data_IF_651817196002
#
_entry.id   IF_651817196002
#
_cell.length_a   1.000
_cell.length_b   1.000
_cell.length_c   1.000
_cell.angle_alpha   90.00
_cell.angle_beta   90.00
_cell.angle_gamma   90.00
#
_symmetry.space_group_name_H-M   'P 1'
#
loop_
_entity.id
_entity.type
_entity.pdbx_description
1 polymer ?
#
# COMPACT_ATOMS: atom_id res chain seq x y z
N UNK A 1 -10.85 -14.01 14.87
CA UNK A 1 -10.11 -13.13 13.55
C UNK A 1 -10.75 -13.68 12.54
N UNK A 2 -11.32 -12.35 11.41
CA UNK A 2 -12.06 -13.02 9.99
C UNK A 2 -10.59 -14.36 9.56
N UNK A 3 -11.59 -14.77 8.93
CA UNK A 3 -11.06 -16.26 7.92
C UNK A 3 -10.73 -15.23 6.38
N UNK A 4 -11.19 -14.57 5.90
CA UNK A 4 -11.20 -14.06 4.79
C UNK A 4 -10.98 -12.24 4.91
N UNK A 5 -10.01 -11.42 4.17
CA UNK A 5 -9.95 -10.21 4.17
C UNK A 5 -10.23 -9.63 3.06
N UNK A 6 -10.69 -8.14 2.86
CA UNK A 6 -10.45 -7.48 1.39
C UNK A 6 -9.27 -6.56 2.02
N UNK A 7 -8.50 -6.45 0.90
CA UNK A 7 -7.31 -5.37 0.79
C UNK A 7 -7.10 -4.45 -0.49
N UNK A 8 -7.35 -3.28 -0.11
CA UNK A 8 -7.02 -2.38 -1.48
C UNK A 8 -5.49 -2.27 -1.39
N UNK A 9 -5.35 -2.67 -2.93
CA UNK A 9 -3.79 -2.36 -3.33
C UNK A 9 -3.06 -1.18 -3.83
N UNK A 10 -2.39 -0.73 -3.20
CA UNK A 10 -1.46 0.46 -3.48
C UNK A 10 -0.29 0.26 -4.40
N UNK A 11 0.57 -0.64 -4.09
CA UNK A 11 1.47 -1.06 -5.05
C UNK A 11 1.66 -2.66 -5.10
N UNK A 12 1.29 -2.45 -7.02
CA UNK A 12 1.36 -3.82 -7.33
C UNK A 12 3.00 -4.72 -7.25
N UNK A 13 3.08 -5.96 -7.32
CA UNK A 13 4.19 -7.04 -7.33
C UNK A 13 4.99 -6.42 -8.44
N UNK A 14 6.17 -6.36 -7.85
CA UNK A 14 7.53 -5.98 -8.84
C UNK A 14 7.28 -4.78 -9.04
N UNK A 15 6.80 -3.41 -8.36
CA UNK A 15 6.84 -1.73 -8.81
C UNK A 15 7.93 -1.51 -8.29
N UNK A 16 8.78 -0.46 -8.70
CA UNK A 16 9.45 0.03 -7.81
C UNK A 16 8.39 1.54 -7.26
N UNK A 17 7.54 2.08 -7.69
CA UNK A 17 6.60 3.17 -7.55
C UNK A 17 5.63 2.78 -5.84
N UNK A 18 6.63 3.52 -4.88
CA UNK A 18 5.27 3.29 -3.75
C UNK A 18 5.29 4.50 -3.51
N UNK A 19 3.24 4.38 -4.10
CA UNK A 19 2.47 4.69 -3.81
C UNK A 19 1.32 4.99 -2.70
N UNK A 20 0.79 5.62 -2.04
CA UNK A 20 0.44 5.53 -0.95
C UNK A 20 -1.39 6.48 -1.11
N UNK A 21 -2.72 6.13 -0.45
CA UNK A 21 -3.73 6.07 -0.68
C UNK A 21 -3.45 7.45 0.56
N UNK A 22 -4.47 8.57 0.08
CA UNK A 22 -4.04 9.76 0.49
C UNK A 22 -5.59 10.31 0.84
N UNK A 23 -6.03 10.01 2.62
CA UNK A 23 -7.37 10.19 2.85
C UNK A 23 -7.94 11.46 2.51
N UNK A 24 -7.03 12.69 2.82
CA UNK A 24 -7.62 13.68 2.13
C UNK A 24 -8.06 13.94 1.01
N UNK A 25 -6.95 13.88 0.03
CA UNK A 25 -7.79 14.08 -1.30
C UNK A 25 -8.26 12.31 -2.18
N UNK A 26 -8.36 11.02 -1.49
CA UNK A 26 -8.75 10.04 -1.47
C UNK A 26 -8.56 9.78 -3.35
N UNK A 27 -7.19 10.11 -3.17
CA UNK A 27 -6.36 9.16 -4.56
C UNK A 27 -4.97 8.74 -3.87
N UNK A 28 -5.00 7.71 -4.83
CA UNK A 28 -3.31 7.39 -5.09
C UNK A 28 -2.43 7.99 -5.42
N UNK A 29 -1.18 8.81 -4.20
CA UNK A 29 -0.31 9.59 -4.71
C UNK A 29 1.06 8.95 -4.50
N UNK A 30 1.82 9.10 -5.55
CA UNK A 30 2.99 8.68 -5.58
C UNK A 30 3.98 9.38 -4.71
N UNK A 31 4.38 8.81 -3.45
CA UNK A 31 4.86 9.19 -2.18
C UNK A 31 6.15 8.83 -2.58
N UNK A 32 7.26 7.93 -3.21
CA UNK A 32 8.43 8.22 -4.17
C UNK A 32 8.89 6.52 -4.68
N UNK A 33 9.89 7.21 -5.96
CA UNK A 33 10.77 5.85 -6.49
C UNK A 33 11.74 5.32 -5.68
N UNK A 34 11.42 4.09 -5.87
CA UNK A 34 12.27 3.21 -5.01
C UNK A 34 13.71 3.16 -5.69
N UNK A 35 14.48 2.98 -4.78
CA UNK A 35 16.12 3.27 -5.22
C UNK A 35 16.24 1.79 -6.40
N UNK A 36 17.25 1.99 -7.49
CA UNK A 36 17.52 0.99 -8.55
C UNK A 36 17.15 -0.34 -8.52
N UNK A 37 17.42 -0.89 -7.42
CA UNK A 37 17.19 -3.15 -7.48
C UNK A 37 16.21 -3.21 -5.96
N UNK A 38 15.28 -2.30 -5.78
CA UNK A 38 14.09 -1.74 -5.28
C UNK A 38 12.66 -2.46 -5.37
N UNK A 39 11.86 -3.26 -4.97
CA UNK A 39 10.79 -3.63 -5.70
C UNK A 39 10.29 -4.17 -4.73
N UNK A 40 8.78 -4.17 -4.67
CA UNK A 40 7.92 -4.68 -4.02
C UNK A 40 7.78 -6.59 -4.82
N UNK A 41 8.06 -7.61 -3.63
CA UNK A 41 8.01 -9.17 -3.85
C UNK A 41 6.65 -9.56 -3.83
N UNK A 42 5.77 -8.45 -3.54
CA UNK A 42 3.78 -8.98 -3.23
C UNK A 42 3.19 -7.43 -3.67
N UNK A 43 2.31 -7.63 -3.70
CA UNK A 43 0.80 -7.01 -4.14
C UNK A 43 1.21 -6.49 -2.36
N UNK A 44 1.29 -5.52 -2.24
CA UNK A 44 1.01 -4.11 -0.71
C UNK A 44 -0.27 -3.28 -0.91
N UNK A 45 -0.70 -3.44 0.29
CA UNK A 45 -1.78 -1.89 0.27
C UNK A 45 -2.22 -2.51 2.02
N UNK A 46 -3.53 -1.65 1.82
CA UNK A 46 -4.05 -1.82 3.38
C UNK A 46 -5.53 -2.44 3.69
N UNK A 47 -5.81 -2.73 4.92
CA UNK A 47 -7.11 -2.82 4.67
C UNK A 47 -8.34 -2.07 4.96
N UNK A 48 -9.28 -1.79 3.97
CA UNK A 48 -10.07 -0.69 4.47
C UNK A 48 -10.98 -0.46 5.81
N UNK A 49 -10.98 0.30 6.20
CA UNK A 49 -11.79 0.15 7.94
C UNK A 49 -10.89 -0.54 8.93
N UNK A 50 -10.05 -0.09 8.74
CA UNK A 50 -8.79 -0.64 9.79
C UNK A 50 -7.51 0.42 10.10
N UNK A 51 -7.94 0.22 11.80
CA UNK A 51 -6.74 1.51 12.30
C UNK A 51 -5.65 0.78 12.83
N UNK A 52 -4.55 0.66 12.85
CA UNK A 52 -3.25 0.20 13.79
C UNK A 52 -2.85 1.36 14.85
N UNK A 53 -2.51 1.21 15.60
CA UNK A 53 -1.62 1.54 16.82
C UNK A 53 -0.07 1.57 16.35
N UNK A 54 0.08 2.74 15.66
CA UNK A 54 1.73 2.44 15.20
C UNK A 54 2.78 3.15 16.65
N UNK A 55 3.16 1.29 17.37
CA UNK A 55 4.34 1.72 18.58
C UNK A 55 5.55 1.48 18.06
#
# INVERSE_FOLDING_TARGET
MPEVINVIIEISENSQNKYEYSEKFNVLKLDRVLGSHLRYPANYGFVPRAWSRDD
#
